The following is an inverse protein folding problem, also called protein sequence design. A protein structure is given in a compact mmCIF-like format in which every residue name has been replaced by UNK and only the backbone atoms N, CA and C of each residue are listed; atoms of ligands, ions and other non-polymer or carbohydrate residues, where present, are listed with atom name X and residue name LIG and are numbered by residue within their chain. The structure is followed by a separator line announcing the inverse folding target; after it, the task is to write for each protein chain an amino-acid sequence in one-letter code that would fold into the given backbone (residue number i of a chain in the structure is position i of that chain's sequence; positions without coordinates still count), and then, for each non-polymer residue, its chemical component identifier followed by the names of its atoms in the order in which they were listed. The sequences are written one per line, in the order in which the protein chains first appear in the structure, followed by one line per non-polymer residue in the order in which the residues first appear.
data_IF_194229509671
#
_entry.id   IF_194229509671
#
_cell.length_a   1.000
_cell.length_b   1.000
_cell.length_c   1.000
_cell.angle_alpha   90.00
_cell.angle_beta   90.00
_cell.angle_gamma   90.00
#
_symmetry.space_group_name_H-M   'P 1'
#
loop_
_entity.id
_entity.type
_entity.pdbx_description
1 polymer ?
#
# COMPACT_ATOMS: atom_id res chain seq x y z
N UNK A 1 2.92 -19.25 13.17
CA UNK A 1 3.03 -18.39 14.45
C UNK A 1 3.45 -16.90 14.02
N UNK A 2 3.06 -15.81 13.74
CA UNK A 2 3.88 -14.71 13.35
C UNK A 2 4.36 -14.10 14.61
N UNK A 3 5.81 -13.32 13.91
CA UNK A 3 6.80 -13.27 15.01
C UNK A 3 6.76 -11.56 14.87
N UNK A 4 6.40 -10.98 16.08
CA UNK A 4 5.99 -9.85 15.81
C UNK A 4 7.93 -9.57 16.25
N UNK A 5 8.47 -8.28 14.91
CA UNK A 5 9.43 -7.90 14.99
C UNK A 5 9.70 -6.30 15.79
N UNK A 6 10.37 -6.54 16.21
CA UNK A 6 10.55 -4.78 16.53
C UNK A 6 11.04 -4.02 16.20
N UNK A 7 12.63 -4.64 15.54
CA UNK A 7 13.72 -4.03 15.29
C UNK A 7 13.55 -3.89 13.56
N UNK A 8 12.19 -4.34 12.71
CA UNK A 8 12.22 -4.14 11.52
C UNK A 8 11.67 -2.96 10.89
N UNK A 9 12.13 -2.51 9.70
CA UNK A 9 12.39 -1.20 9.04
C UNK A 9 10.38 -0.97 8.93
N UNK A 10 9.98 -0.02 9.22
CA UNK A 10 8.82 0.46 9.89
C UNK A 10 7.83 0.85 8.16
N UNK A 11 8.73 1.40 7.06
CA UNK A 11 8.76 2.04 6.26
C UNK A 11 9.57 1.56 4.58
N UNK A 12 9.32 0.33 4.25
CA UNK A 12 9.63 -0.20 2.68
C UNK A 12 9.41 0.38 1.92
N UNK A 13 10.07 0.48 0.55
CA UNK A 13 9.89 1.00 -0.94
C UNK A 13 9.17 -0.50 -1.93
N UNK A 14 7.89 -0.11 -2.57
CA UNK A 14 7.87 -1.63 -3.58
C UNK A 14 9.02 -2.69 -3.71
N UNK A 15 9.70 -1.53 -4.41
CA UNK A 15 11.33 -2.54 -4.43
C UNK A 15 11.85 -3.69 -3.46
N UNK A 16 11.62 -3.20 -2.12
CA UNK A 16 12.48 -3.70 -1.15
C UNK A 16 11.46 -4.93 -0.80
N UNK A 17 10.05 -4.54 -0.69
CA UNK A 17 8.70 -5.27 -0.80
C UNK A 17 8.46 -6.03 -1.11
N UNK A 18 8.80 -6.29 -3.09
CA UNK A 18 9.21 -7.57 -4.08
C UNK A 18 10.14 -8.31 -3.34
N UNK A 19 11.21 -7.54 -3.16
CA UNK A 19 12.49 -8.54 -2.32
C UNK A 19 12.27 -9.66 -1.58
N UNK A 20 11.72 -8.79 -0.54
CA UNK A 20 11.18 -8.94 1.10
C UNK A 20 10.10 -11.01 0.85
N UNK A 21 8.76 -10.82 -0.11
CA UNK A 21 7.93 -10.99 -0.52
C UNK A 21 7.48 -11.69 -1.64
N UNK A 22 8.23 -11.04 -2.79
CA UNK A 22 7.83 -11.57 -4.14
C UNK A 22 8.55 -12.81 -4.64
N UNK A 23 9.03 -13.82 -3.98
CA UNK A 23 9.69 -14.92 -4.40
C UNK A 23 8.86 -15.43 -5.21
N UNK A 24 7.18 -15.82 -5.05
CA UNK A 24 6.13 -16.34 -5.69
C UNK A 24 5.21 -15.53 -6.51
N UNK A 25 5.43 -14.18 -6.44
CA UNK A 25 4.88 -13.42 -7.47
C UNK A 25 5.59 -13.55 -9.08
N UNK A 26 4.46 -13.90 -10.27
CA UNK A 26 4.75 -13.36 -11.56
C UNK A 26 5.26 -12.87 -11.51
N UNK A 27 6.43 -12.31 -12.76
CA UNK A 27 6.78 -11.04 -13.33
C UNK A 27 6.19 -9.90 -13.73
N UNK A 28 4.86 -10.62 -14.29
CA UNK A 28 3.83 -9.55 -14.71
C UNK A 28 3.07 -9.01 -13.08
N UNK A 29 3.07 -9.51 -12.42
CA UNK A 29 2.76 -8.80 -10.63
C UNK A 29 3.90 -8.24 -10.12
N UNK A 30 5.00 -8.30 -10.60
CA UNK A 30 6.29 -7.72 -9.83
C UNK A 30 5.94 -6.64 -10.83
N UNK A 31 5.88 -6.17 -12.06
CA UNK A 31 6.23 -5.20 -12.95
C UNK A 31 5.14 -4.32 -12.49
N UNK A 32 3.75 -4.74 -12.24
CA UNK A 32 2.69 -4.02 -11.82
C UNK A 32 2.52 -3.09 -10.17
N UNK A 33 2.97 -4.14 -9.29
CA UNK A 33 3.30 -3.18 -8.51
C UNK A 33 4.80 -2.23 -8.64
N UNK A 34 5.45 -2.61 -9.44
CA UNK A 34 6.59 -1.58 -9.60
C UNK A 34 5.93 -0.24 -10.47
N UNK A 35 5.13 0.06 -10.77
CA UNK A 35 4.29 0.95 -11.47
C UNK A 35 4.03 2.21 -10.04
N UNK A 36 3.69 1.60 -8.99
CA UNK A 36 3.27 2.51 -7.53
C UNK A 36 4.77 2.96 -7.13
N UNK A 37 5.95 1.94 -7.02
CA UNK A 37 7.31 2.93 -6.28
C UNK A 37 7.48 3.64 -6.33
N UNK A 38 7.11 4.43 -7.59
CA UNK A 38 7.10 6.12 -7.14
C UNK A 38 6.77 7.04 -6.53
N UNK A 39 4.97 6.60 -6.69
CA UNK A 39 4.46 7.36 -5.53
C UNK A 39 4.04 6.70 -4.64
N UNK A 40 4.31 5.96 -3.99
CA UNK A 40 3.69 4.93 -2.46
C UNK A 40 4.50 4.58 -1.91
N UNK A 41 4.74 4.84 -0.78
CA UNK A 41 5.82 3.57 0.02
C UNK A 41 4.58 2.55 1.04
N UNK A 42 5.10 1.93 1.87
CA UNK A 42 4.93 0.37 2.44
C UNK A 42 5.10 0.74 3.66
N UNK A 43 4.11 1.05 4.81
CA UNK A 43 4.54 1.15 5.89
C UNK A 43 3.73 -0.07 6.89
N UNK A 44 4.37 -0.89 7.69
CA UNK A 44 4.25 -1.82 8.74
C UNK A 44 4.84 -1.28 10.16
N UNK A 45 3.55 -2.27 10.85
CA UNK A 45 3.76 -1.76 12.42
C UNK A 45 3.90 -3.39 13.26
N UNK A 46 3.13 -3.61 13.45
CA UNK A 46 3.41 -5.11 14.32
C UNK A 46 3.93 -6.24 13.84
N UNK A 47 3.43 -6.26 12.75
CA UNK A 47 3.63 -7.41 11.49
C UNK A 47 4.60 -7.55 10.57
N UNK A 48 4.46 -7.92 10.17
CA UNK A 48 6.27 -7.96 9.04
C UNK A 48 5.09 -8.39 7.89
N UNK A 49 4.79 -8.51 7.32
CA UNK A 49 3.59 -9.35 5.98
C UNK A 49 2.56 -8.52 6.47
N UNK A 50 1.73 -7.49 6.83
CA UNK A 50 0.95 -6.36 6.52
C UNK A 50 1.68 -5.44 6.48
N UNK A 51 1.42 -4.82 5.59
CA UNK A 51 1.61 -3.30 5.03
C UNK A 51 0.92 -2.43 4.31
N UNK A 52 0.61 -1.44 5.08
CA UNK A 52 -0.59 -0.35 4.31
C UNK A 52 0.25 0.83 3.51
N UNK A 53 -0.48 0.91 2.18
CA UNK A 53 -0.24 2.10 1.42
C UNK A 53 -0.34 2.99 1.63
N UNK A 54 1.19 4.19 1.68
CA UNK A 54 0.73 5.31 1.81
C UNK A 54 1.58 6.22 0.78
N UNK A 55 1.25 7.78 1.06
CA UNK A 55 1.75 8.75 -0.68
C UNK A 55 3.26 8.89 0.11
N UNK A 56 4.15 8.59 -0.53
CA UNK A 56 5.80 8.89 -0.62
C UNK A 56 5.90 10.41 0.49
N UNK A 57 5.10 11.23 0.14
CA UNK A 57 5.25 12.83 0.83
C UNK A 57 4.59 12.63 1.98
N UNK A 58 3.84 11.84 2.30
CA UNK A 58 3.01 11.57 3.08
C UNK A 58 1.41 12.86 3.33
N UNK A 59 1.25 13.18 2.32
CA UNK A 59 0.62 14.32 2.01
C UNK A 59 -1.08 14.11 3.03
N UNK A 60 -1.19 15.33 3.49
CA UNK A 60 -2.40 15.49 4.61
C UNK A 60 -3.41 15.75 3.90
N UNK A 61 -4.83 15.59 4.20
CA UNK A 61 -5.94 16.00 3.77
C UNK A 61 -6.90 16.23 4.94
N UNK A 62 -8.05 16.81 4.42
CA UNK A 62 -9.16 17.91 5.61
C UNK A 62 -9.79 16.81 5.58
N UNK A 63 -9.58 16.79 6.97
CA UNK A 63 -11.20 15.90 7.08
C UNK A 63 -12.52 16.55 6.80
N UNK A 64 -13.38 15.98 5.98
CA UNK A 64 -14.89 16.60 5.69
C UNK A 64 -15.75 16.29 6.93
N UNK A 65 -15.43 17.03 7.70
CA UNK A 65 -16.61 17.34 9.05
C UNK A 65 -16.66 18.77 9.22
N UNK A 66 -18.41 18.81 9.20
CA UNK A 66 -18.73 19.75 9.64
C UNK A 66 -18.27 21.25 10.39
N UNK A 67 -18.42 22.19 9.63
CA UNK A 67 -17.56 23.02 10.05
C UNK A 67 -17.89 24.08 11.39
N UNK A 68 -18.13 22.99 12.33
CA UNK A 68 -18.26 23.71 13.75
C UNK A 68 -17.11 22.68 14.63
N UNK A 69 -16.07 21.94 13.99
CA UNK A 69 -15.04 21.46 14.71
C UNK A 69 -13.72 22.14 14.42
N UNK A 70 -12.53 21.71 15.41
CA UNK A 70 -11.18 22.09 15.40
C UNK A 70 -10.98 21.66 13.94
N UNK A 71 -9.65 22.47 13.20
CA UNK A 71 -9.23 21.56 11.99
C UNK A 71 -8.51 20.37 11.75
N UNK A 72 -9.21 19.04 11.32
CA UNK A 72 -8.49 17.95 11.19
C UNK A 72 -7.66 17.92 9.53
N UNK A 73 -6.93 17.27 9.96
CA UNK A 73 -6.22 17.25 9.03
C UNK A 73 -5.64 15.29 9.50
N UNK A 74 -6.15 14.76 8.20
CA UNK A 74 -5.56 13.08 8.15
C UNK A 74 -4.76 12.35 6.57
N UNK A 75 -4.05 11.98 6.98
CA UNK A 75 -2.92 11.15 5.82
C UNK A 75 -4.68 10.09 5.30
N UNK A 76 -4.07 9.68 3.76
CA UNK A 76 -4.91 9.40 3.34
C UNK A 76 -3.80 7.41 3.61
N UNK A 77 -4.72 6.63 4.13
CA UNK A 77 -3.75 4.97 3.41
C UNK A 77 -4.71 4.66 2.38
N UNK A 78 -4.60 4.29 1.35
CA UNK A 78 -4.87 3.46 0.06
C UNK A 78 -4.84 2.17 -0.28
N UNK A 79 -4.61 1.34 0.92
CA UNK A 79 -4.77 -0.29 1.04
C UNK A 79 -3.91 -0.50 2.13
N UNK A 80 -4.14 -2.22 1.94
CA UNK A 80 -3.50 -2.64 3.20
C UNK A 80 -2.92 -4.09 2.51
N UNK A 81 -1.70 -4.65 2.16
CA UNK A 81 -1.44 -5.84 1.87
C UNK A 81 -0.65 -6.80 2.96
N UNK A 82 -1.10 -8.17 2.49
CA UNK A 82 -1.33 -9.14 3.42
C UNK A 82 -0.75 -10.44 2.74
N UNK A 83 0.64 -10.93 2.52
CA UNK A 83 1.22 -11.32 2.35
C UNK A 83 1.28 -13.20 3.57
N UNK A 84 0.79 -14.01 2.83
CA UNK A 84 0.76 -15.42 3.65
C UNK A 84 1.16 -16.60 2.47
N UNK A 85 2.37 -17.13 3.10
CA UNK A 85 3.11 -18.17 2.19
C UNK A 85 3.36 -17.92 0.83
N UNK A 86 3.88 -16.92 0.77
CA UNK A 86 4.43 -15.57 -0.53
C UNK A 86 3.03 -15.70 -1.43
N UNK A 87 1.77 -15.74 -1.16
CA UNK A 87 0.87 -15.37 -1.66
C UNK A 87 -0.06 -13.77 -1.34
N UNK A 88 -0.32 -12.60 -2.22
CA UNK A 88 -0.38 -11.84 -1.94
C UNK A 88 -1.74 -11.82 -1.76
N UNK A 89 -2.43 -11.09 -0.89
CA UNK A 89 -3.76 -10.32 -0.69
C UNK A 89 -4.16 -8.90 -0.35
N UNK A 90 -5.39 -8.56 -0.86
CA UNK A 90 -5.67 -6.98 -0.04
C UNK A 90 -7.09 -7.09 0.68
N UNK A 91 -6.57 -6.72 1.73
CA UNK A 91 -7.42 -6.82 3.10
C UNK A 91 -8.82 -5.92 3.08
N UNK A 92 -9.50 -5.94 3.64
CA UNK A 92 -11.05 -4.98 3.38
C UNK A 92 -10.52 -4.01 4.41
N UNK A 93 -9.61 -3.78 4.82
CA UNK A 93 -9.55 -2.66 5.89
C UNK A 93 -7.74 -2.37 5.76
N UNK A 94 -7.80 -1.02 5.95
CA UNK A 94 -6.44 -0.48 6.53
C UNK A 94 -6.20 0.37 7.82
N UNK A 95 -5.17 0.81 8.11
CA UNK A 95 -4.74 1.61 9.54
C UNK A 95 -5.36 2.77 9.36
N UNK A 96 -6.32 3.00 10.32
CA UNK A 96 -7.28 3.86 10.47
C UNK A 96 -6.78 4.39 11.96
N UNK A 97 -6.49 5.66 12.59
CA UNK A 97 -6.31 6.41 13.44
C UNK A 97 -6.18 8.05 13.69
N UNK A 98 -5.93 8.12 14.45
CA UNK A 98 -5.95 9.84 14.60
C UNK A 98 -5.56 11.06 13.62
N UNK A 99 -4.65 10.34 13.07
CA UNK A 99 -3.63 10.71 12.05
C UNK A 99 -4.07 10.01 11.21
N UNK A 100 -4.53 9.32 10.68
CA UNK A 100 -4.69 8.04 9.39
C UNK A 100 -6.00 7.76 8.77
N UNK A 101 -6.34 8.24 7.75
CA UNK A 101 -8.03 7.77 7.38
C UNK A 101 -7.87 6.45 6.13
N UNK A 102 -8.92 5.45 6.15
CA UNK A 102 -9.07 4.79 4.81
C UNK A 102 -9.63 5.68 3.39
N UNK A 103 -8.80 5.58 2.36
CA UNK A 103 -9.19 5.74 1.54
C UNK A 103 -10.31 4.94 0.69
N UNK A 104 -11.85 5.92 0.27
CA UNK A 104 -12.78 5.13 -0.32
C UNK A 104 -12.29 4.41 -1.59
N UNK A 105 -11.10 4.04 -1.85
CA UNK A 105 -10.70 3.35 -3.09
C UNK A 105 -10.16 1.89 -2.90
N UNK A 106 -10.49 1.78 -1.24
CA UNK A 106 -10.18 0.66 -1.06
C UNK A 106 -11.65 -0.69 -0.43
N UNK A 107 -12.81 0.60 -0.24
CA UNK A 107 -13.53 -0.28 -0.39
C UNK A 107 -13.80 -0.83 -1.51
N UNK A 108 -13.65 0.23 -3.14
CA UNK A 108 -14.13 -0.29 -4.12
C UNK A 108 -12.67 -1.17 -5.05
N UNK A 109 -11.74 -1.25 -4.55
CA UNK A 109 -11.18 -2.25 -5.09
C UNK A 109 -11.61 -3.77 -4.46
N UNK A 110 -11.81 -3.84 -2.89
CA UNK A 110 -11.87 -5.06 -2.38
C UNK A 110 -13.25 -5.43 -2.66
N UNK A 111 -13.79 -4.86 -3.16
CA UNK A 111 -15.72 -5.29 -3.63
C UNK A 111 -15.63 -5.79 -4.98
N UNK A 112 -14.68 -5.75 -5.86
CA UNK A 112 -14.61 -6.00 -7.08
C UNK A 112 -13.56 -7.24 -7.17
N UNK A 113 -12.68 -7.81 -6.07
CA UNK A 113 -11.97 -9.14 -5.84
C UNK A 113 -12.86 -10.33 -5.86
N UNK A 114 -12.56 -11.56 -6.65
CA UNK A 114 -13.26 -12.93 -6.32
C UNK A 114 -12.74 -12.85 -4.89
N UNK A 115 -14.39 -13.67 -4.51
CA UNK A 115 -14.41 -14.28 -2.84
C UNK A 115 -14.00 -15.11 -2.88
N UNK A 116 -13.91 -16.34 -3.58
CA UNK A 116 -13.48 -17.71 -3.74
C UNK A 116 -12.10 -17.80 -2.90
N UNK A 117 -11.38 -17.27 -2.56
CA UNK A 117 -10.14 -17.28 -1.93
C UNK A 117 -9.91 -15.99 -0.90
N UNK A 118 -10.81 -15.95 0.08
CA UNK A 118 -10.98 -15.29 1.40
C UNK A 118 -9.78 -15.71 2.19
N UNK A 119 -9.28 -15.29 2.55
CA UNK A 119 -8.18 -15.08 3.91
C UNK A 119 -9.31 -14.18 5.36
N UNK A 120 -8.92 -14.67 6.36
CA UNK A 120 -8.97 -13.93 7.64
C UNK A 120 -7.89 -13.88 8.45
N UNK A 121 -7.08 -12.52 8.64
CA UNK A 121 -6.14 -11.81 9.26
C UNK A 121 -6.44 -11.49 10.21
N UNK A 122 -6.26 -11.51 11.36
CA UNK A 122 -6.62 -10.99 12.98
C UNK A 122 -7.88 -10.27 12.58
N UNK A 123 -8.55 -10.73 12.37
CA UNK A 123 -10.32 -10.90 12.53
C UNK A 123 -10.71 -9.07 10.81
N UNK A 124 -9.67 -9.31 9.82
CA UNK A 124 -9.78 -8.44 8.82
C UNK A 124 -10.24 -9.78 7.44
N UNK A 125 -10.73 -9.50 6.74
CA UNK A 125 -11.20 -10.59 5.20
C UNK A 125 -10.01 -9.91 4.28
N UNK A 126 -9.21 -10.73 3.59
CA UNK A 126 -8.56 -10.32 2.62
C UNK A 126 -8.67 -11.17 1.45
N UNK A 127 -8.61 -10.63 0.33
CA UNK A 127 -9.15 -11.15 -0.92
C UNK A 127 -7.54 -11.66 -1.91
N UNK A 128 -7.49 -13.02 -2.37
CA UNK A 128 -6.59 -13.13 -3.01
C UNK A 128 -5.90 -12.03 -4.16
N UNK A 129 -4.77 -11.33 -4.67
CA UNK A 129 -4.23 -10.64 -5.90
C UNK A 129 -3.34 -11.28 -6.17
N UNK A 130 -3.62 -12.03 -7.84
CA UNK A 130 -2.81 -12.44 -9.17
C UNK A 130 -2.87 -12.23 -10.07
N UNK A 131 -2.58 -12.89 -10.81
CA UNK A 131 -2.39 -12.14 -12.58
C UNK A 131 -3.60 -11.92 -13.38
N UNK A 132 -4.88 -12.44 -12.73
CA UNK A 132 -6.23 -11.80 -13.03
C UNK A 132 -6.83 -10.78 -12.90
N UNK A 133 -6.47 -9.98 -11.26
CA UNK A 133 -6.85 -9.45 -11.03
C UNK A 133 -5.86 -8.08 -10.57
N UNK A 134 -4.56 -7.94 -10.80
CA UNK A 134 -3.54 -7.09 -10.49
C UNK A 134 -3.66 -6.14 -11.27
N UNK A 135 -4.21 -5.97 -12.35
CA UNK A 135 -4.24 -4.81 -13.40
C UNK A 135 -4.88 -4.04 -12.90
N UNK A 136 -5.93 -3.96 -12.91
CA UNK A 136 -7.82 -3.68 -12.21
C UNK A 136 -7.15 -2.67 -10.20
N UNK A 137 -6.40 -3.99 -9.92
CA UNK A 137 -5.93 -2.93 -8.26
C UNK A 137 -4.90 -2.02 -8.62
N UNK A 138 -4.34 -2.01 -9.23
CA UNK A 138 -2.81 -0.93 -9.52
C UNK A 138 -3.56 0.26 -10.44
N UNK A 139 -3.88 -0.01 -11.72
CA UNK A 139 -4.76 0.82 -12.42
C UNK A 139 -5.66 2.02 -10.96
N UNK A 140 -6.77 1.39 -11.06
CA UNK A 140 -7.77 1.59 -9.81
C UNK A 140 -6.85 2.25 -8.56
N UNK A 141 -6.15 2.33 -7.95
CA UNK A 141 -5.01 2.62 -7.18
C UNK A 141 -4.36 4.15 -7.60
N UNK A 142 -3.70 3.97 -9.06
CA UNK A 142 -3.10 5.19 -9.68
C UNK A 142 -4.26 6.34 -9.93
N UNK A 143 -5.08 5.83 -10.12
CA UNK A 143 -6.56 6.87 -10.52
C UNK A 143 -6.13 8.26 -8.71
N UNK A 144 -5.97 7.30 -7.96
CA UNK A 144 -6.28 8.00 -6.60
C UNK A 144 -5.00 8.63 -6.30
N UNK A 145 -4.43 8.43 -6.45
CA UNK A 145 -2.63 9.06 -6.10
C UNK A 145 -2.33 10.43 -6.26
N UNK A 146 -2.04 11.02 -5.18
CA UNK A 146 -1.63 12.47 -5.67
C UNK A 146 -0.25 12.35 -7.04
N UNK A 147 -0.13 13.18 -8.00
CA UNK A 147 1.66 13.18 -8.37
C UNK A 147 2.37 14.19 -7.12
N UNK A 148 3.34 12.99 -6.97
CA UNK A 148 4.70 13.75 -6.62
C UNK A 148 5.13 14.74 -6.88
N UNK A 149 5.98 15.75 -5.88
CA UNK A 149 6.09 16.86 -6.10
C UNK A 149 7.47 17.13 -6.69
N UNK A 150 7.81 18.03 -7.83
CA UNK A 150 9.04 17.92 -8.76
C UNK A 150 10.15 18.28 -7.89
N UNK A 151 9.82 18.76 -6.96
CA UNK A 151 11.57 18.13 -5.60
C UNK A 151 11.54 17.07 -5.79
N UNK A 152 10.62 15.87 -5.49
CA UNK A 152 10.56 14.95 -5.06
C UNK A 152 11.06 13.96 -6.39
N UNK A 153 10.75 14.29 -7.48
CA UNK A 153 11.42 13.65 -9.05
C UNK A 153 12.56 14.19 -9.17
N UNK A 154 13.06 15.22 -8.72
CA UNK A 154 14.80 15.23 -8.91
C UNK A 154 15.51 14.74 -7.92
N UNK A 155 14.88 14.31 -6.45
CA UNK A 155 15.90 13.59 -5.83
C UNK A 155 15.96 12.38 -6.36
N UNK A 156 14.68 11.69 -7.11
CA UNK A 156 14.78 10.28 -7.57
C UNK A 156 15.74 10.24 -8.87
N UNK A 157 15.66 11.21 -9.17
CA UNK A 157 16.59 11.58 -10.68
C UNK A 157 17.76 11.38 -10.18
N UNK A 158 18.22 12.08 -9.45
CA UNK A 158 19.37 12.08 -9.11
C UNK A 158 20.17 11.01 -8.09
N UNK A 159 19.23 9.72 -7.43
CA UNK A 159 19.43 8.89 -6.97
C UNK A 159 19.60 7.90 -8.34
N UNK A 160 19.13 7.48 -9.02
CA UNK A 160 18.78 6.48 -10.32
C UNK A 160 20.18 6.98 -11.52
N UNK A 161 20.55 8.09 -11.72
CA UNK A 161 21.86 8.53 -11.85
C UNK A 161 22.67 7.73 -11.30
N UNK A 162 22.83 7.56 -9.83
CA UNK A 162 24.08 6.81 -9.24
C UNK A 162 23.84 5.42 -8.89
N UNK A 163 22.66 4.72 -9.04
CA UNK A 163 22.62 3.31 -9.07
C UNK A 163 22.57 2.78 -11.03
N UNK A 164 23.00 3.41 -11.64
CA UNK A 164 23.55 2.64 -12.83
C UNK A 164 24.99 3.32 -13.49
N UNK A 165 26.08 3.73 -12.19
CA UNK A 165 27.46 3.39 -12.20
C UNK A 165 27.85 2.60 -11.31
#
# INVERSE_FOLDING_TARGET
MYKKNYKMKKTISMKMFIAEFGKNFSEHMKKRLMELDVRCVLTRKEYENVLDFKHVEHTMFDCTLDSTLEPCQKEYAYGQLIVVEDILYFSEKCIENDKVMQSSIVNEIYNSLDSKDIIVFNDTNAKKIDDTNIDYVIDTMLTVYPEVSQKYKDIIKHMSLYDNK
#
